data_IF_597583464559
#
_entry.id   IF_597583464559
#
_cell.length_a   1.000
_cell.length_b   1.000
_cell.length_c   1.000
_cell.angle_alpha   90.00
_cell.angle_beta   90.00
_cell.angle_gamma   90.00
#
_symmetry.space_group_name_H-M   'P 1'
#
loop_
_entity.id
_entity.type
_entity.pdbx_description
1 polymer ?
#
# COMPACT_ATOMS: atom_id res chain seq x y z
N UNK A 1 4.02 15.27 -14.66
CA UNK A 1 3.33 16.12 -13.27
C UNK A 1 2.38 17.26 -14.16
N UNK A 2 3.08 17.98 -14.83
CA UNK A 2 2.26 19.48 -15.19
C UNK A 2 1.39 19.35 -16.32
N UNK A 3 1.55 18.45 -17.31
CA UNK A 3 0.33 17.80 -18.18
C UNK A 3 -1.00 17.30 -17.26
N UNK A 4 -0.51 16.49 -16.59
CA UNK A 4 -1.97 16.06 -15.44
C UNK A 4 -2.59 17.39 -14.89
N UNK A 5 -1.79 18.14 -14.43
CA UNK A 5 -2.66 19.34 -13.69
C UNK A 5 -3.42 20.24 -14.87
N UNK A 6 -2.64 20.24 -16.19
CA UNK A 6 -3.54 21.05 -16.91
C UNK A 6 -4.95 20.36 -17.25
N UNK A 7 -4.72 19.28 -17.34
CA UNK A 7 -5.96 18.15 -17.58
C UNK A 7 -7.03 18.57 -17.05
N UNK A 8 -6.91 18.29 -15.17
CA UNK A 8 -7.60 18.49 -14.17
C UNK A 8 -8.41 19.96 -14.26
N UNK A 9 -7.45 20.52 -14.55
CA UNK A 9 -8.11 22.22 -14.81
C UNK A 9 -8.72 22.60 -15.96
N UNK A 10 -8.84 21.78 -16.93
CA UNK A 10 -9.61 21.86 -17.98
C UNK A 10 -10.84 21.50 -18.10
N UNK A 11 -10.97 20.56 -16.87
CA UNK A 11 -12.06 19.72 -16.96
C UNK A 11 -13.01 20.67 -15.72
N UNK A 12 -12.44 21.54 -15.30
CA UNK A 12 -12.68 23.05 -14.69
C UNK A 12 -12.34 22.53 -12.59
N UNK A 13 -11.61 21.36 -12.55
CA UNK A 13 -11.07 21.88 -11.30
C UNK A 13 -10.13 22.77 -10.69
N UNK A 14 -9.77 22.88 -9.31
CA UNK A 14 -8.91 23.90 -8.89
C UNK A 14 -7.69 22.81 -8.40
N UNK A 15 -6.91 22.61 -8.97
CA UNK A 15 -5.73 22.11 -8.49
C UNK A 15 -4.95 22.66 -6.72
N UNK A 16 -4.56 21.99 -6.07
CA UNK A 16 -4.21 22.72 -5.25
C UNK A 16 -2.94 21.61 -5.00
N UNK A 17 -1.77 22.40 -4.47
CA UNK A 17 -0.25 21.52 -4.06
C UNK A 17 0.28 22.30 -2.78
N UNK A 18 0.04 21.47 -1.84
CA UNK A 18 0.35 22.05 -0.26
C UNK A 18 1.77 21.87 -0.26
N UNK A 19 2.42 22.59 0.23
CA UNK A 19 4.17 22.69 0.91
C UNK A 19 3.83 21.87 1.92
N UNK A 20 4.12 20.60 1.99
CA UNK A 20 4.64 19.89 3.11
C UNK A 20 6.13 19.22 3.78
N UNK A 21 6.46 19.14 4.78
CA UNK A 21 7.44 18.61 5.08
C UNK A 21 7.97 17.32 4.92
N UNK A 22 8.45 16.71 3.84
CA UNK A 22 9.21 15.47 3.54
C UNK A 22 10.60 15.38 4.37
N UNK A 23 10.68 13.79 3.71
CA UNK A 23 11.53 12.93 3.93
C UNK A 23 13.34 13.62 4.04
N UNK A 24 13.10 14.42 3.31
CA UNK A 24 14.46 14.92 3.20
C UNK A 24 14.56 16.80 3.75
N UNK A 25 13.47 16.61 4.48
CA UNK A 25 13.34 18.21 4.52
C UNK A 25 14.02 18.32 6.04
N UNK A 26 14.62 19.79 5.98
CA UNK A 26 15.70 20.13 7.21
C UNK A 26 15.43 21.58 7.47
N UNK A 27 15.87 22.09 8.83
CA UNK A 27 15.90 23.55 9.39
C UNK A 27 16.98 23.92 8.58
N UNK A 28 17.39 25.12 9.62
CA UNK A 28 18.55 25.84 9.24
C UNK A 28 19.61 25.44 9.82
N UNK A 29 19.75 24.93 10.68
CA UNK A 29 20.36 23.56 11.41
C UNK A 29 20.84 22.50 10.95
N UNK A 30 20.81 22.17 9.60
CA UNK A 30 20.41 21.53 9.35
C UNK A 30 19.76 19.95 9.69
N UNK A 31 18.86 20.20 11.09
CA UNK A 31 18.12 19.06 12.05
C UNK A 31 17.04 18.53 10.92
N UNK A 32 16.61 17.06 10.91
CA UNK A 32 15.69 16.61 9.87
C UNK A 32 14.50 17.00 10.79
N UNK A 33 13.40 17.83 10.34
CA UNK A 33 12.17 18.02 10.43
C UNK A 33 10.63 17.42 9.69
N UNK A 34 11.12 16.40 8.87
CA UNK A 34 10.12 15.63 7.91
C UNK A 34 9.77 14.31 8.23
N UNK A 35 9.90 14.32 9.81
CA UNK A 35 8.99 12.66 10.42
C UNK A 35 7.86 12.87 10.34
N UNK A 36 7.19 11.40 10.62
CA UNK A 36 5.80 11.45 10.88
C UNK A 36 5.46 12.18 12.27
N UNK A 37 4.77 12.63 12.63
CA UNK A 37 3.27 12.78 11.54
C UNK A 37 3.21 14.13 10.88
N UNK A 38 4.15 14.78 11.00
CA UNK A 38 4.42 16.28 10.03
C UNK A 38 3.83 16.09 8.98
N UNK A 39 4.37 15.38 7.65
CA UNK A 39 3.72 15.89 6.68
C UNK A 39 2.22 15.87 6.57
N UNK A 40 1.56 15.04 7.57
CA UNK A 40 -0.05 15.13 8.07
C UNK A 40 -0.51 16.72 8.45
N UNK A 41 0.40 16.69 9.34
CA UNK A 41 0.13 17.98 10.24
C UNK A 41 0.07 19.03 9.30
N UNK A 42 1.26 18.96 8.12
CA UNK A 42 1.43 20.40 7.19
C UNK A 42 0.21 20.17 5.88
N UNK A 43 -0.41 18.90 5.51
CA UNK A 43 -1.69 18.66 4.43
C UNK A 43 -2.51 19.28 5.09
N UNK A 44 -2.99 18.37 6.74
CA UNK A 44 -4.39 19.21 7.34
C UNK A 44 -4.51 20.68 7.55
N UNK A 45 -3.17 21.20 7.64
CA UNK A 45 -3.12 23.06 8.17
C UNK A 45 -3.27 23.09 6.72
N UNK A 46 -3.03 23.04 5.48
CA UNK A 46 -3.66 22.99 4.23
C UNK A 46 -5.07 22.99 3.99
N UNK A 47 -5.31 22.06 3.87
CA UNK A 47 -7.09 21.98 4.24
C UNK A 47 -8.00 23.03 5.13
N UNK A 48 -7.44 22.94 6.21
CA UNK A 48 -7.27 23.96 7.17
C UNK A 48 -8.00 25.28 6.37
N UNK A 49 -6.88 25.79 5.95
CA UNK A 49 -6.53 27.27 5.10
C UNK A 49 -7.34 27.05 4.19
N UNK A 50 -7.76 26.37 3.56
CA UNK A 50 -8.55 26.26 2.02
C UNK A 50 -9.76 26.49 2.98
N UNK A 51 -10.39 25.90 3.71
CA UNK A 51 -11.64 25.90 3.98
C UNK A 51 -12.28 26.99 5.01
N UNK A 52 -11.11 27.39 5.78
CA UNK A 52 -10.81 28.89 6.14
C UNK A 52 -11.39 30.18 5.59
N UNK A 53 -10.64 29.98 3.98
CA UNK A 53 -11.20 31.16 3.35
C UNK A 53 -11.55 30.53 1.88
N UNK A 54 -12.74 29.72 2.02
CA UNK A 54 -13.52 28.98 1.39
C UNK A 54 -14.42 30.18 0.77
N UNK A 55 -14.35 31.40 1.17
CA UNK A 55 -15.48 32.39 0.49
C UNK A 55 -14.78 33.77 -0.28
N UNK A 56 -13.07 33.18 -0.51
CA UNK A 56 -12.29 34.33 -1.04
C UNK A 56 -11.49 33.40 -2.34
N UNK A 57 -11.29 32.04 -1.92
CA UNK A 57 -10.48 31.07 -2.87
C UNK A 57 -12.05 30.65 -4.03
N UNK A 58 -11.11 30.30 -5.09
CA UNK A 58 -11.81 29.72 -6.19
C UNK A 58 -12.03 28.39 -6.15
N UNK A 59 -13.15 27.51 -5.99
CA UNK A 59 -13.50 26.43 -5.93
C UNK A 59 -14.63 26.25 -4.61
N UNK A 60 -14.66 25.10 -4.14
CA UNK A 60 -15.57 24.96 -2.97
C UNK A 60 -14.79 23.93 -2.19
N UNK A 61 -13.84 24.38 -0.47
CA UNK A 61 -13.37 23.90 0.01
C UNK A 61 -13.76 22.47 1.34
N UNK A 62 -15.04 22.93 0.75
CA UNK A 62 -16.27 21.57 1.64
C UNK A 62 -16.14 20.33 0.66
N UNK A 63 -15.63 20.31 -0.64
CA UNK A 63 -15.18 19.31 -1.37
C UNK A 63 -13.79 19.12 -2.49
N UNK A 64 -13.06 19.19 -1.06
CA UNK A 64 -12.06 18.50 -1.37
C UNK A 64 -11.44 16.85 -1.89
N UNK A 65 -10.82 16.87 -2.99
CA UNK A 65 -10.69 15.51 -3.07
C UNK A 65 -8.85 15.69 -3.08
N UNK A 66 -8.86 14.16 -2.42
CA UNK A 66 -7.57 13.67 -2.27
C UNK A 66 -7.15 13.00 -3.21
N UNK A 67 -5.88 13.11 -3.78
CA UNK A 67 -5.36 12.24 -5.45
C UNK A 67 -3.91 11.30 -5.18
N UNK A 68 -3.77 10.74 -5.16
CA UNK A 68 -2.03 10.04 -4.47
C UNK A 68 -1.90 9.24 -5.49
N UNK A 69 -0.44 8.44 -5.43
CA UNK A 69 -0.10 7.31 -6.06
C UNK A 69 0.70 7.11 -5.10
N UNK A 70 1.14 5.34 -4.61
CA UNK A 70 2.21 4.61 -4.05
C UNK A 70 1.85 5.56 -2.34
N UNK A 71 2.95 5.93 -1.61
CA UNK A 71 3.43 6.80 -0.85
C UNK A 71 1.95 8.12 -0.19
N UNK A 72 2.13 8.38 -1.79
CA UNK A 72 1.00 9.51 -1.82
C UNK A 72 -0.21 9.51 -2.03
N UNK A 73 -0.53 8.29 -2.35
CA UNK A 73 -2.15 7.23 -1.96
C UNK A 73 -2.02 7.37 -0.85
N UNK A 74 -1.34 6.77 -0.12
CA UNK A 74 -1.72 6.14 1.26
C UNK A 74 -1.93 7.41 2.46
N UNK A 75 -1.01 8.86 2.15
CA UNK A 75 -1.32 10.25 2.24
C UNK A 75 -2.50 10.61 1.89
N UNK A 76 -2.89 10.43 0.81
CA UNK A 76 -4.68 10.98 0.76
C UNK A 76 -5.93 9.59 1.34
N UNK A 77 -5.30 8.61 1.56
CA UNK A 77 -6.58 7.62 2.09
C UNK A 77 -6.25 7.87 3.28
N UNK A 78 -5.01 8.03 4.25
CA UNK A 78 -5.07 9.02 5.65
C UNK A 78 -5.75 10.27 6.01
N UNK A 79 -5.69 10.76 5.15
CA UNK A 79 -6.56 12.30 4.71
C UNK A 79 -7.78 11.85 5.20
N UNK A 80 -8.46 10.99 3.93
CA UNK A 80 -10.13 10.76 4.25
C UNK A 80 -10.15 9.81 5.60
N UNK A 81 -9.60 9.08 6.17
CA UNK A 81 -9.72 8.17 7.33
C UNK A 81 -9.73 8.93 8.51
N UNK A 82 -8.99 9.99 8.64
CA UNK A 82 -8.01 11.11 10.24
C UNK A 82 -9.08 12.34 10.06
N UNK A 83 -9.94 12.87 9.08
CA UNK A 83 -10.47 14.25 9.22
C UNK A 83 -10.72 14.21 10.43
N UNK A 84 -10.71 15.47 11.24
CA UNK A 84 -11.23 16.21 12.36
C UNK A 84 -10.51 15.20 13.87
N UNK A 85 -9.37 14.37 13.36
CA UNK A 85 -9.08 13.85 14.37
C UNK A 85 -8.61 13.92 15.76
N UNK A 86 -8.45 14.03 17.34
CA UNK A 86 -8.17 15.09 17.76
C UNK A 86 -6.76 14.64 18.61
N UNK A 87 -6.32 13.52 17.44
CA UNK A 87 -5.08 12.98 17.26
C UNK A 87 -3.85 14.53 17.13
N UNK A 88 -4.00 14.60 15.91
CA UNK A 88 -3.31 16.00 15.86
C UNK A 88 -3.59 17.10 15.67
N UNK A 89 -4.50 17.56 16.85
CA UNK A 89 -5.14 18.61 17.78
C UNK A 89 -3.51 19.20 18.04
N UNK A 90 -2.74 18.72 18.56
CA UNK A 90 -1.71 19.57 19.23
C UNK A 90 -0.52 20.10 18.29
N UNK A 91 -0.68 19.08 17.17
CA UNK A 91 0.45 19.75 15.99
C UNK A 91 -0.08 20.58 15.66
N UNK A 92 -1.44 20.86 15.19
CA UNK A 92 -1.88 21.56 14.64
C UNK A 92 -1.77 22.79 15.64
N UNK A 93 -2.42 23.14 16.70
CA UNK A 93 -1.87 24.14 17.08
C UNK A 93 -0.38 24.50 17.38
N UNK A 94 0.73 23.85 17.51
CA UNK A 94 1.69 24.44 17.55
C UNK A 94 2.02 25.32 15.99
N UNK A 95 1.22 24.14 15.31
CA UNK A 95 2.13 25.28 13.87
C UNK A 95 1.40 26.43 13.47
N UNK A 96 0.08 26.99 14.48
CA UNK A 96 -0.95 27.88 14.24
C UNK A 96 -1.83 27.74 13.11
N UNK A 97 -2.13 26.72 12.66
CA UNK A 97 -2.82 26.37 11.59
C UNK A 97 -4.50 27.28 11.84
N UNK A 98 -5.01 27.11 10.97
CA UNK A 98 -6.69 27.51 11.16
C UNK A 98 -7.45 26.79 11.31
N UNK A 99 -8.36 27.90 11.82
CA UNK A 99 -9.84 26.78 12.80
C UNK A 99 -10.65 27.07 12.44
N UNK A 100 -10.57 26.08 11.32
CA UNK A 100 -11.39 25.00 10.56
C UNK A 100 -11.39 23.55 10.71
N UNK A 101 -11.75 22.86 10.46
CA UNK A 101 -11.77 21.25 9.92
C UNK A 101 -10.81 20.69 8.84
N UNK A 102 -10.38 19.69 8.94
CA UNK A 102 -9.67 19.19 7.99
C UNK A 102 -10.24 17.71 7.20
N UNK A 103 -11.60 17.66 7.33
CA UNK A 103 -11.93 16.36 6.60
C UNK A 103 -11.89 16.67 5.31
N UNK A 104 -11.94 15.51 4.12
CA UNK A 104 -12.12 15.68 2.75
C UNK A 104 -13.37 15.06 2.43
N UNK A 105 -13.54 15.49 1.25
CA UNK A 105 -15.10 14.94 0.54
C UNK A 105 -14.79 13.35 -0.58
N UNK A 106 -13.43 13.13 -1.12
CA UNK A 106 -12.96 12.41 -2.07
C UNK A 106 -12.08 11.82 -2.03
N UNK A 107 -11.96 9.72 -1.31
CA UNK A 107 -10.21 9.67 -1.83
C UNK A 107 -9.83 9.08 -3.03
N UNK A 108 -9.05 9.39 -3.50
CA UNK A 108 -8.21 8.75 -4.89
C UNK A 108 -7.40 7.95 -4.67
N UNK A 109 -7.16 7.08 -4.05
CA UNK A 109 -5.73 6.43 -3.90
C UNK A 109 -5.71 5.26 -4.90
N UNK A 110 -4.21 5.54 -5.67
CA UNK A 110 -3.70 4.85 -6.37
C UNK A 110 -2.74 4.08 -5.97
N UNK A 111 -2.94 2.77 -5.85
CA UNK A 111 -1.68 1.66 -5.03
C UNK A 111 -1.38 1.98 -3.88
N UNK A 112 -2.12 2.40 -3.07
CA UNK A 112 -1.65 3.29 -1.66
C UNK A 112 -1.05 2.15 -0.45
N UNK A 113 0.37 2.73 -0.14
CA UNK A 113 1.41 1.66 0.59
C UNK A 113 0.82 2.40 1.53
N UNK A 114 -0.18 1.64 2.61
CA UNK A 114 -1.06 1.84 3.67
C UNK A 114 -1.05 1.12 4.78
N UNK A 115 -1.31 1.42 5.47
CA UNK A 115 -1.39 0.09 7.32
C UNK A 115 -0.48 -0.40 7.74
N UNK A 116 0.92 0.38 7.37
CA UNK A 116 2.12 -0.10 7.94
C UNK A 116 2.46 -1.30 9.05
N UNK A 117 1.42 -0.49 10.18
CA UNK A 117 1.36 -1.71 11.24
C UNK A 117 1.38 -3.15 10.73
N UNK A 118 0.52 -3.38 9.73
CA UNK A 118 -0.23 -5.26 8.99
C UNK A 118 1.12 -5.05 7.99
N UNK A 119 1.33 -4.22 7.65
CA UNK A 119 1.79 -4.34 6.02
C UNK A 119 2.61 -5.40 5.80
N UNK A 120 3.95 -5.71 6.66
CA UNK A 120 4.38 -6.47 6.45
C UNK A 120 4.48 -8.10 6.22
N UNK A 121 3.07 -8.15 7.30
CA UNK A 121 2.13 -9.44 7.50
C UNK A 121 1.45 -9.67 6.25
N UNK A 122 1.13 -8.75 5.84
CA UNK A 122 -0.42 -8.76 4.29
C UNK A 122 0.38 -8.64 2.88
N UNK A 123 1.79 -8.36 3.21
CA UNK A 123 3.25 -8.70 1.92
C UNK A 123 2.98 -10.26 2.04
N UNK A 124 3.70 -10.84 3.13
CA UNK A 124 4.09 -12.00 3.02
C UNK A 124 2.51 -13.21 2.88
N UNK A 125 1.22 -12.84 3.56
CA UNK A 125 0.49 -13.60 2.60
C UNK A 125 -0.44 -12.86 1.36
N UNK A 126 0.02 -12.34 0.75
CA UNK A 126 -0.63 -11.71 -0.73
C UNK A 126 0.37 -12.57 -1.18
N UNK A 127 1.54 -12.65 -1.24
CA UNK A 127 2.97 -13.16 -2.03
C UNK A 127 2.99 -14.54 -2.00
N UNK A 128 2.74 -15.49 -0.48
CA UNK A 128 2.72 -16.50 -0.33
C UNK A 128 2.89 -17.36 -1.68
N UNK A 129 4.10 -18.16 -1.78
CA UNK A 129 4.33 -19.41 -2.60
C UNK A 129 4.92 -18.73 -3.44
N UNK A 130 4.95 -17.35 -3.95
CA UNK A 130 5.78 -17.02 -4.45
C UNK A 130 6.77 -16.58 -4.40
N UNK A 131 8.40 -17.11 -4.54
CA UNK A 131 9.69 -17.12 -3.68
C UNK A 131 10.35 -16.58 -4.78
N UNK A 132 9.81 -16.38 -5.95
CA UNK A 132 11.05 -15.21 -6.93
C UNK A 132 10.84 -13.92 -6.68
N UNK A 133 12.38 -13.01 -6.54
CA UNK A 133 12.39 -11.45 -5.92
C UNK A 133 12.64 -11.16 -7.18
N UNK A 134 11.89 -9.75 -7.00
CA UNK A 134 12.88 -9.17 -8.13
C UNK A 134 12.93 -7.59 -7.68
N UNK A 135 14.58 -7.84 -7.24
CA UNK A 135 14.75 -6.32 -6.69
C UNK A 135 15.50 -5.56 -7.15
N UNK A 136 15.08 -3.97 -7.00
CA UNK A 136 15.28 -2.92 -7.57
C UNK A 136 16.86 -2.58 -6.84
N UNK A 137 17.66 -2.26 -7.50
CA UNK A 137 19.31 -1.83 -7.37
C UNK A 137 19.24 -1.39 -5.99
N UNK A 138 18.46 -0.09 -5.63
CA UNK A 138 18.38 0.53 -4.37
C UNK A 138 18.13 -0.21 -3.06
N UNK A 139 18.21 -1.45 -3.13
CA UNK A 139 17.72 -2.63 -2.05
C UNK A 139 18.85 -3.75 -2.09
N UNK A 140 19.71 -3.55 -2.85
CA UNK A 140 21.19 -4.41 -3.22
C UNK A 140 22.43 -4.39 -2.10
N UNK A 141 22.17 -4.21 -0.94
CA UNK A 141 22.72 -4.13 0.19
C UNK A 141 22.46 -5.18 1.13
N UNK A 142 23.62 -5.79 2.01
CA UNK A 142 23.54 -6.09 2.80
C UNK A 142 23.01 -5.63 4.04
N UNK A 143 22.50 -6.75 5.12
CA UNK A 143 22.41 -5.93 6.64
C UNK A 143 23.22 -4.68 6.71
N UNK A 144 24.89 -4.91 6.73
CA UNK A 144 26.39 -4.21 7.09
C UNK A 144 26.15 -3.18 6.00
N UNK A 145 24.76 -2.85 5.20
CA UNK A 145 25.31 -1.63 4.41
C UNK A 145 26.29 -1.88 3.40
N UNK A 146 26.76 -3.13 2.46
CA UNK A 146 27.55 -3.54 1.96
C UNK A 146 26.76 -3.73 0.42
N UNK A 147 27.49 -3.07 -0.54
CA UNK A 147 26.54 -3.42 -1.94
C UNK A 147 26.78 -4.92 -2.62
N UNK A 148 26.00 -5.18 -2.62
CA UNK A 148 25.46 -6.76 -3.02
C UNK A 148 25.25 -6.60 -4.60
N UNK A 149 25.40 -5.63 -4.94
CA UNK A 149 24.61 -5.86 -6.84
C UNK A 149 25.39 -6.78 -7.15
N UNK A 150 26.42 -6.72 -7.51
CA UNK A 150 27.18 -7.88 -8.27
C UNK A 150 27.15 -9.58 -7.84
N UNK A 151 26.06 -9.30 -6.55
CA UNK A 151 25.90 -10.93 -6.53
C UNK A 151 24.11 -10.76 -6.67
N UNK A 152 23.76 -10.08 -7.18
CA UNK A 152 21.98 -9.92 -7.72
C UNK A 152 21.98 -10.47 -9.22
N UNK A 153 21.72 -11.56 -9.44
CA UNK A 153 21.04 -11.58 -10.98
C UNK A 153 19.80 -11.24 -11.04
N UNK A 154 19.53 -10.20 -11.81
CA UNK A 154 18.56 -9.48 -12.32
C UNK A 154 17.84 -10.81 -13.36
N UNK A 155 16.76 -10.81 -12.76
CA UNK A 155 16.16 -11.82 -13.62
C UNK A 155 15.10 -12.72 -12.92
N UNK A 156 14.09 -13.30 -13.80
CA UNK A 156 13.13 -14.39 -12.95
C UNK A 156 14.23 -15.79 -12.41
N UNK A 157 14.45 -16.00 -11.10
CA UNK A 157 14.88 -17.09 -10.78
C UNK A 157 14.50 -17.18 -9.58
N UNK A 158 14.87 -18.20 -8.86
CA UNK A 158 14.77 -18.35 -7.03
C UNK A 158 15.58 -17.84 -6.74
N UNK A 159 15.86 -16.40 -6.62
CA UNK A 159 16.18 -15.72 -5.80
C UNK A 159 16.78 -15.71 -4.67
N UNK A 160 17.24 -16.52 -3.56
CA UNK A 160 17.74 -15.85 -2.11
C UNK A 160 18.63 -15.09 -2.31
N UNK A 161 18.74 -13.55 -1.86
CA UNK A 161 19.33 -13.05 -1.87
C UNK A 161 20.78 -12.63 -2.06
N UNK A 162 21.03 -14.53 -1.20
CA UNK A 162 22.24 -14.43 -0.06
C UNK A 162 23.05 -15.55 -0.51
N UNK A 163 22.70 -15.84 -1.54
CA UNK A 163 22.91 -17.57 -1.87
C UNK A 163 23.06 -18.33 -1.10
N UNK A 164 23.74 -19.60 -0.79
CA UNK A 164 24.12 -20.44 0.25
C UNK A 164 24.84 -19.76 1.30
N UNK A 165 25.00 -18.77 1.52
CA UNK A 165 25.03 -18.08 2.56
C UNK A 165 24.10 -16.73 3.43
N UNK A 166 23.60 -17.08 4.43
CA UNK A 166 23.71 -16.64 6.08
C UNK A 166 22.41 -15.51 5.66
N UNK A 167 22.28 -15.24 4.51
CA UNK A 167 21.14 -13.83 4.36
C UNK A 167 19.91 -13.83 3.71
N UNK A 168 19.26 -14.96 3.87
CA UNK A 168 18.06 -15.20 2.76
C UNK A 168 18.05 -17.29 3.30
N UNK A 169 17.60 -17.46 4.17
CA UNK A 169 17.70 -18.66 4.76
C UNK A 169 16.74 -19.34 5.38
N UNK A 170 16.44 -20.34 6.59
CA UNK A 170 15.34 -20.67 7.12
C UNK A 170 14.99 -19.58 8.28
N UNK A 171 15.62 -18.36 8.33
CA UNK A 171 15.05 -17.56 9.17
C UNK A 171 14.06 -16.47 8.83
N UNK A 172 14.66 -16.35 6.86
CA UNK A 172 13.76 -15.53 6.51
C UNK A 172 12.48 -16.32 6.19
N UNK A 173 12.14 -17.33 6.03
CA UNK A 173 11.20 -18.53 5.61
C UNK A 173 10.28 -18.31 6.59
N UNK A 174 10.80 -18.82 8.09
CA UNK A 174 10.53 -19.03 9.55
C UNK A 174 9.36 -17.30 9.62
N UNK A 175 10.19 -16.52 9.36
CA UNK A 175 9.86 -14.89 9.66
C UNK A 175 8.41 -14.84 8.81
N UNK A 176 8.92 -15.12 7.87
CA UNK A 176 7.12 -15.49 6.03
C UNK A 176 6.13 -15.65 7.15
N UNK A 177 6.26 -17.08 7.31
CA UNK A 177 5.53 -17.88 8.00
C UNK A 177 4.72 -17.33 9.14
N UNK A 178 5.18 -16.62 10.04
CA UNK A 178 4.48 -16.36 11.05
C UNK A 178 4.05 -15.11 11.01
N UNK A 179 4.71 -14.05 9.75
CA UNK A 179 3.65 -13.08 9.82
C UNK A 179 2.38 -13.47 8.61
N UNK A 180 2.75 -14.43 8.15
CA UNK A 180 1.40 -15.42 7.38
C UNK A 180 0.20 -15.65 8.28
N UNK A 181 0.95 -16.27 9.56
CA UNK A 181 0.10 -16.83 10.33
C UNK A 181 -0.81 -15.84 10.99
N UNK A 182 0.23 -14.33 11.34
CA UNK A 182 -0.48 -13.40 11.97
C UNK A 182 -1.55 -12.53 11.51
N UNK A 183 -0.97 -12.34 10.05
CA UNK A 183 -1.95 -11.68 9.23
C UNK A 183 -3.41 -12.47 9.20
N UNK A 184 -3.41 -13.81 8.87
CA UNK A 184 -4.53 -14.41 8.80
C UNK A 184 -5.78 -14.27 10.22
N UNK A 185 -4.90 -14.66 11.52
CA UNK A 185 -5.28 -13.92 12.82
C UNK A 185 -5.76 -12.68 12.73
N UNK A 186 -5.07 -11.77 12.25
CA UNK A 186 -5.22 -10.29 12.55
C UNK A 186 -6.66 -9.89 11.74
N UNK A 187 -6.59 -10.34 10.60
CA UNK A 187 -7.95 -10.50 9.37
C UNK A 187 -9.39 -10.98 9.88
N UNK A 188 -9.32 -12.09 10.27
CA UNK A 188 -9.95 -12.73 10.84
C UNK A 188 -10.71 -12.80 12.44
N UNK A 189 -9.91 -11.37 13.27
CA UNK A 189 -10.15 -11.14 14.52
C UNK A 189 -11.14 -10.34 13.95
N UNK A 190 -10.92 -9.36 12.91
CA UNK A 190 -12.16 -8.56 12.50
C UNK A 190 -13.04 -9.18 11.48
N UNK A 191 -13.34 -10.20 11.91
CA UNK A 191 -14.58 -11.06 11.01
C UNK A 191 -14.18 -11.08 9.95
N UNK A 192 -13.57 -10.70 8.90
CA UNK A 192 -13.04 -11.22 7.72
C UNK A 192 -12.76 -12.83 7.39
N UNK A 193 -13.82 -13.26 6.51
CA UNK A 193 -13.39 -14.79 6.17
C UNK A 193 -12.17 -14.70 5.23
N UNK A 194 -11.39 -15.39 5.96
CA UNK A 194 -9.86 -15.89 5.05
C UNK A 194 -10.02 -17.65 4.79
N UNK A 195 -10.68 -18.34 5.89
CA UNK A 195 -11.44 -20.35 5.79
C UNK A 195 -10.29 -20.22 6.36
N UNK A 196 -9.94 -21.89 6.70
CA UNK A 196 -9.36 -22.82 7.26
C UNK A 196 -7.84 -22.87 7.12
N UNK A 197 -7.44 -22.24 5.96
CA UNK A 197 -5.99 -22.10 5.15
C UNK A 197 -5.47 -20.61 5.01
N UNK A 198 -6.26 -19.95 5.30
CA UNK A 198 -6.62 -18.46 5.48
C UNK A 198 -6.27 -17.78 3.96
N UNK A 199 -6.75 -18.57 2.76
CA UNK A 199 -7.01 -18.56 1.36
C UNK A 199 -8.18 -18.81 0.33
N UNK A 200 -9.02 -19.70 1.72
CA UNK A 200 -10.26 -20.66 0.88
C UNK A 200 -11.89 -19.48 1.72
N UNK A 201 -11.52 -18.16 2.15
CA UNK A 201 -12.84 -17.91 2.86
C UNK A 201 -13.09 -16.57 1.83
N UNK A 202 -14.42 -15.91 2.13
CA UNK A 202 -14.80 -15.08 1.08
C UNK A 202 -13.98 -13.86 0.57
N UNK A 203 -13.08 -13.57 1.37
CA UNK A 203 -12.22 -12.17 1.58
C UNK A 203 -11.33 -12.63 0.63
N UNK A 204 -10.37 -13.44 1.07
CA UNK A 204 -9.58 -14.08 -0.18
C UNK A 204 -10.38 -14.20 -1.84
N UNK A 205 -11.53 -14.69 -1.91
CA UNK A 205 -12.14 -15.16 -3.41
C UNK A 205 -12.32 -13.99 -3.50
N UNK A 206 -12.90 -12.69 -2.88
CA UNK A 206 -13.09 -11.25 -3.37
C UNK A 206 -12.09 -10.62 -4.30
N UNK A 207 -10.71 -11.00 -2.92
CA UNK A 207 -9.83 -10.34 -4.14
C UNK A 207 -9.10 -10.90 -5.10
N UNK A 208 -9.12 -12.00 -5.12
CA UNK A 208 -8.91 -12.95 -6.56
C UNK A 208 -10.04 -12.38 -8.03
N UNK A 209 -11.01 -12.04 -7.03
CA UNK A 209 -12.35 -11.99 -8.27
C UNK A 209 -11.90 -10.12 -8.72
N UNK A 210 -11.40 -9.25 -7.70
CA UNK A 210 -10.98 -8.21 -8.63
C UNK A 210 -9.66 -8.68 -9.61
N UNK A 211 -8.95 -9.46 -9.59
CA UNK A 211 -7.81 -9.96 -10.64
C UNK A 211 -8.82 -10.31 -12.01
N UNK A 212 -9.59 -11.35 -11.95
CA UNK A 212 -10.77 -11.83 -12.67
C UNK A 212 -11.38 -10.31 -13.61
N UNK A 213 -12.02 -9.56 -12.99
CA UNK A 213 -13.06 -8.36 -13.04
C UNK A 213 -11.87 -7.30 -13.69
N UNK A 214 -10.87 -7.06 -13.52
CA UNK A 214 -9.77 -6.52 -14.25
C UNK A 214 -9.68 -7.01 -15.59
N UNK A 215 -9.43 -8.09 -15.25
CA UNK A 215 -8.58 -8.68 -16.82
C UNK A 215 -10.19 -8.63 -18.03
N UNK A 216 -11.36 -9.08 -17.42
CA UNK A 216 -12.27 -9.07 -18.04
C UNK A 216 -12.93 -7.49 -18.44
N UNK A 217 -12.32 -6.88 -18.22
CA UNK A 217 -13.08 -5.18 -18.36
C UNK A 217 -11.70 -4.75 -19.39
N UNK A 218 -10.46 -5.71 -19.17
CA UNK A 218 -9.33 -4.69 -20.00
C UNK A 218 -9.40 -5.57 -21.37
N UNK A 219 -9.44 -7.06 -21.34
CA UNK A 219 -10.51 -7.60 -22.43
C UNK A 219 -11.38 -7.12 -23.40
N UNK A 220 -12.77 -6.84 -22.82
CA UNK A 220 -13.89 -6.03 -23.25
C UNK A 220 -13.62 -4.92 -23.82
N UNK A 221 -12.64 -3.86 -23.20
CA UNK A 221 -12.80 -2.72 -23.54
C UNK A 221 -11.31 -2.57 -24.44
N UNK A 222 -10.42 -3.42 -25.29
CA UNK A 222 -9.30 -3.83 -25.43
C UNK A 222 -9.11 -2.89 -26.60
N UNK A 223 -10.29 -2.62 -27.27
CA UNK A 223 -10.27 -1.32 -28.69
C UNK A 223 -9.98 -0.38 -27.95
N UNK A 224 -10.34 0.61 -26.95
CA UNK A 224 -10.03 1.52 -26.78
C UNK A 224 -8.53 1.27 -26.24
N UNK A 225 -7.63 0.49 -25.57
CA UNK A 225 -6.30 0.72 -24.88
C UNK A 225 -5.75 1.88 -25.41
N UNK A 226 -5.08 2.69 -25.44
CA UNK A 226 -3.62 3.47 -25.63
C UNK A 226 -2.30 2.65 -25.07
N UNK A 227 -2.19 1.42 -24.91
CA UNK A 227 -1.09 1.07 -25.00
C UNK A 227 0.01 0.53 -25.72
N UNK A 228 1.21 0.40 -25.76
CA UNK A 228 2.45 -0.24 -26.45
C UNK A 228 2.37 -1.42 -26.81
N UNK A 229 1.60 -2.24 -26.23
CA UNK A 229 0.75 -3.29 -26.38
C UNK A 229 0.08 -3.65 -27.49
N UNK A 230 -0.59 -2.99 -27.43
CA UNK A 230 -1.68 -2.87 -28.90
C UNK A 230 -0.64 -2.62 -30.39
N UNK A 231 0.57 -2.16 -30.52
CA UNK A 231 1.54 -2.77 -31.75
C UNK A 231 1.54 -4.31 -31.58
N UNK A 232 2.12 -4.92 -30.56
CA UNK A 232 2.45 -6.02 -30.43
C UNK A 232 1.37 -6.67 -30.27
N UNK A 233 0.23 -6.73 -29.87
CA UNK A 233 -0.84 -7.92 -29.60
C UNK A 233 -2.22 -7.02 -30.25
N UNK A 234 -2.63 -7.01 -31.41
CA UNK A 234 -3.85 -6.15 -32.02
C UNK A 234 -4.86 -6.58 -31.72
N UNK A 235 -5.60 -7.36 -31.05
CA UNK A 235 -6.71 -7.75 -30.61
C UNK A 235 -6.96 -8.53 -29.14
N UNK A 236 -7.85 -8.55 -28.55
CA UNK A 236 -8.24 -8.94 -27.52
C UNK A 236 -7.48 -10.88 -27.01
N UNK A 237 -7.94 -11.30 -27.99
CA UNK A 237 -7.91 -12.74 -28.64
C UNK A 237 -6.01 -12.87 -28.82
N UNK A 238 -5.78 -12.19 -29.52
CA UNK A 238 -3.89 -12.15 -29.62
C UNK A 238 -2.96 -11.94 -28.25
N UNK A 239 -3.72 -10.84 -27.02
CA UNK A 239 -3.42 -10.61 -26.00
C UNK A 239 -3.52 -11.53 -25.00
N UNK A 240 -4.71 -12.56 -25.32
CA UNK A 240 -4.82 -13.52 -24.71
C UNK A 240 -3.96 -15.28 -24.92
N UNK A 241 -3.38 -14.80 -25.75
CA UNK A 241 -2.77 -15.84 -26.57
C UNK A 241 -1.02 -15.75 -25.97
N UNK A 242 -1.15 -14.22 -25.86
CA UNK A 242 0.19 -13.82 -25.26
C UNK A 242 0.57 -14.35 -23.92
N UNK A 243 -0.64 -14.55 -22.46
CA UNK A 243 -0.98 -14.55 -21.69
C UNK A 243 -0.37 -16.00 -21.46
N UNK A 244 -1.10 -16.79 -22.41
CA UNK A 244 -0.79 -18.41 -22.51
C UNK A 244 0.67 -18.70 -22.62
N UNK A 245 1.11 -18.16 -24.30
CA UNK A 245 2.63 -18.65 -24.66
C UNK A 245 3.40 -18.22 -23.48
N UNK A 246 3.66 -17.09 -23.10
CA UNK A 246 4.80 -15.71 -22.05
C UNK A 246 4.36 -16.47 -20.48
N UNK A 247 3.03 -16.24 -19.86
CA UNK A 247 2.64 -16.69 -18.90
C UNK A 247 2.31 -17.81 -17.93
N UNK A 248 1.95 -19.19 -19.22
CA UNK A 248 1.34 -20.35 -18.81
C UNK A 248 0.02 -19.83 -18.73
N UNK A 249 -0.74 -18.90 -18.80
CA UNK A 249 -1.49 -19.06 -18.57
C UNK A 249 -3.34 -19.79 -18.32
N UNK A 250 -2.84 -20.94 -18.98
CA UNK A 250 -3.72 -22.17 -19.08
C UNK A 250 -3.56 -22.80 -18.16
N UNK A 251 -2.92 -22.38 -16.87
CA UNK A 251 -2.85 -23.34 -15.59
C UNK A 251 -3.85 -22.67 -14.94
N UNK A 252 -4.05 -21.37 -15.25
CA UNK A 252 -4.80 -20.52 -13.87
C UNK A 252 -5.90 -19.45 -14.49
N UNK A 253 -5.82 -19.56 -15.93
CA UNK A 253 -7.00 -18.78 -16.65
C UNK A 253 -8.13 -19.28 -17.31
N UNK A 254 -9.40 -19.45 -16.70
CA UNK A 254 -10.51 -19.51 -17.77
C UNK A 254 -11.34 -18.52 -18.57
N UNK A 255 -11.51 -18.76 -19.38
CA UNK A 255 -12.45 -17.60 -20.68
C UNK A 255 -13.83 -18.06 -20.36
N UNK A 256 -14.93 -17.68 -20.49
CA UNK A 256 -16.28 -18.00 -21.11
C UNK A 256 -16.19 -18.17 -22.59
N UNK A 257 -17.07 -18.44 -22.90
CA UNK A 257 -17.48 -18.80 -24.73
C UNK A 257 -17.58 -17.31 -25.18
N UNK A 258 -17.51 -15.89 -24.54
CA UNK A 258 -17.68 -14.98 -25.36
C UNK A 258 -16.22 -14.72 -25.31
N UNK A 259 -14.93 -15.45 -24.71
CA UNK A 259 -13.81 -15.18 -25.25
C UNK A 259 -13.51 -13.72 -24.38
N UNK A 260 -14.29 -13.02 -23.99
CA UNK A 260 -13.64 -11.90 -22.53
C UNK A 260 -13.62 -11.76 -21.31
N UNK A 261 -14.78 -12.66 -20.97
CA UNK A 261 -15.38 -12.75 -19.26
C UNK A 261 -14.10 -13.84 -18.55
N UNK A 262 -13.38 -13.28 -18.07
CA UNK A 262 -12.19 -14.29 -17.34
C UNK A 262 -12.66 -14.39 -16.19
N UNK A 263 -11.76 -16.07 -15.73
CA UNK A 263 -12.02 -16.00 -14.27
C UNK A 263 -10.65 -16.23 -13.69
N UNK A 264 -10.09 -16.33 -13.09
CA UNK A 264 -8.37 -16.86 -12.61
C UNK A 264 -9.05 -17.85 -11.48
N UNK A 265 -9.08 -19.41 -11.68
CA UNK A 265 -8.65 -20.19 -11.49
C UNK A 265 -7.82 -21.12 -10.48
N UNK A 266 -6.57 -20.33 -10.51
CA UNK A 266 -5.58 -20.81 -9.50
C UNK A 266 -4.70 -19.77 -8.94
N UNK A 267 -4.97 -19.27 -7.83
CA UNK A 267 -4.07 -17.68 -7.78
C UNK A 267 -2.51 -17.87 -7.41
N UNK A 268 -2.18 -19.14 -7.00
CA UNK A 268 -0.85 -19.41 -6.48
C UNK A 268 -0.14 -19.63 -8.13
N UNK A 269 -0.63 -20.17 -9.13
CA UNK A 269 -0.18 -20.70 -10.56
C UNK A 269 0.10 -19.02 -11.36
N UNK A 270 -1.03 -18.23 -11.47
CA UNK A 270 -1.20 -16.75 -11.53
C UNK A 270 -0.44 -15.81 -10.90
N UNK A 271 0.26 -15.72 -9.50
CA UNK A 271 1.08 -15.02 -8.63
C UNK A 271 2.28 -15.50 -9.58
N UNK A 272 2.99 -16.46 -8.85
CA UNK A 272 4.12 -17.32 -9.14
C UNK A 272 4.31 -17.10 -11.35
N UNK A 273 3.65 -16.58 -11.78
CA UNK A 273 3.75 -16.32 -13.40
C UNK A 273 3.82 -14.94 -13.56
N UNK A 274 3.01 -14.11 -13.30
CA UNK A 274 1.89 -13.23 -14.03
C UNK A 274 2.88 -11.81 -12.95
N UNK A 275 2.77 -11.77 -11.39
CA UNK A 275 3.42 -10.85 -10.71
C UNK A 275 4.36 -11.33 -10.45
N UNK A 276 5.57 -10.40 -10.05
CA UNK A 276 6.81 -10.27 -10.06
C UNK A 276 6.86 -9.75 -8.14
N UNK A 277 7.51 -10.69 -7.25
CA UNK A 277 7.74 -10.09 -5.77
C UNK A 277 8.81 -9.25 -6.03
N UNK A 278 8.91 -7.80 -5.87
CA UNK A 278 9.59 -6.98 -5.40
C UNK A 278 10.40 -6.52 -4.39
N UNK A 279 9.83 -6.98 -3.12
CA UNK A 279 10.79 -6.97 -1.54
C UNK A 279 10.69 -8.55 -1.42
N UNK A 280 11.52 -8.08 -0.17
CA UNK A 280 11.99 -9.31 0.39
C UNK A 280 11.18 -9.22 1.59
N UNK A 281 11.72 -10.72 2.60
CA UNK A 281 11.03 -10.73 4.23
C UNK A 281 12.18 -9.97 5.00
N UNK A 282 11.66 -9.15 5.82
CA UNK A 282 10.28 -8.29 6.05
C UNK A 282 10.03 -7.09 4.71
N UNK A 283 9.12 -7.25 4.19
CA UNK A 283 8.83 -6.55 2.93
C UNK A 283 9.00 -4.77 3.18
N UNK A 284 7.93 -3.76 4.03
CA UNK A 284 8.21 -2.65 3.99
C UNK A 284 9.13 -1.85 5.22
N UNK A 285 9.51 -3.15 6.22
CA UNK A 285 11.07 -2.45 7.37
C UNK A 285 11.80 -3.36 6.96
N UNK A 286 12.65 -3.66 5.73
CA UNK A 286 13.61 -4.00 5.69
C UNK A 286 14.72 -4.40 6.24
N UNK A 287 15.61 -5.81 7.19
CA UNK A 287 16.58 -5.56 7.94
C UNK A 287 17.45 -4.47 7.51
N UNK A 288 18.05 -3.87 6.75
CA UNK A 288 19.15 -2.76 6.56
C UNK A 288 18.32 -1.44 6.79
N UNK A 289 17.07 -1.36 7.05
CA UNK A 289 16.33 -0.15 6.47
C UNK A 289 16.25 0.84 5.94
N UNK A 290 16.81 0.04 4.62
CA UNK A 290 16.63 0.85 3.17
C UNK A 290 15.57 0.72 2.67
N UNK A 291 14.31 0.44 3.02
CA UNK A 291 13.11 0.19 2.29
C UNK A 291 12.22 1.99 2.00
N UNK A 292 11.53 2.06 0.89
CA UNK A 292 11.10 3.54 0.70
C UNK A 292 10.38 4.09 1.90
N UNK A 293 10.06 3.28 2.46
CA UNK A 293 8.58 3.24 4.25
C UNK A 293 10.05 3.75 5.28
N UNK A 294 10.69 3.07 5.23
CA UNK A 294 11.64 3.34 6.85
C UNK A 294 11.99 4.79 6.29
N UNK A 295 12.27 5.37 4.98
CA UNK A 295 12.60 6.98 4.91
C UNK A 295 11.60 8.58 6.03
N UNK A 296 10.53 7.37 6.28
CA UNK A 296 9.93 8.08 7.16
C UNK A 296 9.82 7.98 8.54
N UNK A 297 10.29 6.96 8.67
CA UNK A 297 10.96 6.83 10.41
C UNK A 297 12.14 6.77 10.27
N UNK A 298 12.80 8.26 10.81
CA UNK A 298 14.15 9.11 11.31
C UNK A 298 14.32 9.40 12.46
N UNK A 299 15.30 9.78 12.99
CA UNK A 299 15.65 10.10 14.34
C UNK A 299 15.61 11.73 14.30
N UNK A 300 16.26 12.21 14.92
CA UNK A 300 16.27 14.02 14.71
C UNK A 300 17.34 13.94 13.71
N UNK A 301 18.67 13.73 13.88
CA UNK A 301 20.14 13.41 12.72
C UNK A 301 19.15 12.66 11.61
N UNK A 302 18.23 12.50 11.22
CA UNK A 302 18.06 11.77 10.20
C UNK A 302 18.57 10.47 9.81
N UNK A 303 18.93 9.67 10.44
CA UNK A 303 18.90 8.34 10.46
C UNK A 303 17.88 7.33 10.68
N UNK A 304 17.99 6.33 9.77
CA UNK A 304 16.65 5.93 9.81
C UNK A 304 16.34 4.45 10.73
N UNK A 305 15.32 4.41 11.40
CA UNK A 305 15.10 3.16 12.14
C UNK A 305 14.08 2.49 11.63
N UNK A 306 14.71 1.49 12.55
CA UNK A 306 12.97 0.31 12.70
C UNK A 306 11.85 0.89 12.87
N UNK A 307 10.84 0.20 12.30
CA UNK A 307 9.36 0.64 12.34
C UNK A 307 8.64 -0.12 12.71
N UNK A 308 8.61 -1.46 12.56
CA UNK A 308 7.54 -2.35 12.80
C UNK A 308 7.26 -2.96 13.82
N UNK A 309 6.43 -2.38 14.45
CA UNK A 309 5.82 -3.69 15.76
C UNK A 309 5.88 -4.84 15.90
N UNK A 310 5.05 -5.46 14.78
CA UNK A 310 5.08 -6.68 14.58
C UNK A 310 6.45 -7.74 14.07
N UNK A 311 7.08 -7.25 12.93
CA UNK A 311 8.94 -7.77 13.08
C UNK A 311 9.45 -7.70 14.76
N UNK A 312 9.12 -7.07 15.34
CA UNK A 312 10.10 -6.47 16.21
C UNK A 312 9.42 -7.58 17.55
N UNK A 313 8.42 -7.96 17.49
CA UNK A 313 7.96 -8.65 18.28
C UNK A 313 8.19 -10.37 18.16
N UNK A 314 7.64 -10.57 16.60
CA UNK A 314 8.20 -11.98 16.21
C UNK A 314 9.77 -12.31 15.96
N UNK A 315 10.44 -11.26 15.68
CA UNK A 315 11.97 -11.71 15.85
C UNK A 315 12.23 -11.93 17.54
N UNK A 316 11.73 -11.35 18.55
CA UNK A 316 11.78 -11.48 19.94
C UNK A 316 11.63 -12.86 20.27
N UNK A 317 10.37 -13.25 19.81
CA UNK A 317 9.45 -14.84 19.95
C UNK A 317 10.89 -15.76 18.95
N UNK A 318 11.18 -15.67 17.65
CA UNK A 318 11.40 -16.03 17.34
C UNK A 318 13.46 -16.59 17.91
N UNK A 319 13.82 -15.44 18.88
CA UNK A 319 14.99 -15.60 19.76
C UNK A 319 14.74 -16.83 21.03
N UNK A 320 13.67 -16.57 21.57
CA UNK A 320 13.49 -17.17 22.46
C UNK A 320 12.40 -18.98 22.10
N UNK A 321 12.14 -19.10 20.99
CA UNK A 321 11.63 -20.33 20.59
C UNK A 321 12.90 -21.32 20.21
N UNK A 322 14.12 -20.64 19.83
CA UNK A 322 14.92 -21.21 18.40
C UNK A 322 16.23 -21.71 19.90
N UNK A 323 16.44 -20.67 21.05
CA UNK A 323 16.93 -20.62 21.98
C UNK A 323 18.16 -22.00 21.81
N UNK A 324 17.47 -22.91 21.85
CA UNK A 324 18.02 -24.01 22.27
C UNK A 324 17.40 -25.40 21.00
N UNK A 325 17.37 -24.94 19.65
CA UNK A 325 16.64 -25.35 18.95
C UNK A 325 18.30 -25.80 17.66
N UNK A 326 17.91 -26.78 17.21
CA UNK A 326 18.80 -27.25 16.20
C UNK A 326 17.86 -26.95 14.94
N UNK A 327 16.94 -26.07 14.60
CA UNK A 327 16.23 -25.49 13.51
C UNK A 327 17.36 -25.07 12.68
N UNK A 328 18.06 -24.01 13.55
CA UNK A 328 18.73 -23.16 12.75
C UNK A 328 20.63 -23.50 13.27
N UNK A 329 21.44 -23.25 11.98
CA UNK A 329 23.09 -23.01 12.46
C UNK A 329 22.85 -22.01 13.46
N UNK A 330 23.98 -22.36 14.44
CA UNK A 330 24.61 -21.34 15.23
C UNK A 330 25.06 -19.79 14.79
N UNK A 331 25.10 -19.97 13.69
CA UNK A 331 25.37 -18.57 13.04
C UNK A 331 24.04 -17.75 12.64
N UNK A 332 23.12 -18.46 11.97
CA UNK A 332 22.08 -18.04 12.44
C UNK A 332 20.63 -17.87 12.58
N UNK A 333 21.09 -18.13 14.20
CA UNK A 333 20.05 -18.07 15.33
C UNK A 333 21.18 -16.46 15.82
N UNK A 334 22.76 -16.39 16.09
CA UNK A 334 23.31 -15.39 15.92
C UNK A 334 22.82 -13.91 15.34
N UNK A 335 22.44 -14.39 13.94
CA UNK A 335 21.77 -13.79 13.56
C UNK A 335 20.35 -13.03 13.81
N UNK A 336 19.63 -14.08 14.12
CA UNK A 336 18.58 -13.44 14.27
C UNK A 336 18.31 -12.80 15.99
N UNK A 337 19.20 -13.14 16.39
CA UNK A 337 19.43 -12.09 18.05
C UNK A 337 19.99 -10.65 17.42
N UNK A 338 21.17 -10.51 16.33
CA UNK A 338 21.44 -9.35 16.06
C UNK A 338 19.96 -8.80 15.77
N UNK A 339 19.10 -9.29 14.57
CA UNK A 339 18.34 -8.32 14.44
C UNK A 339 17.08 -8.01 15.65
N UNK A 340 17.14 -8.93 15.91
CA UNK A 340 15.73 -8.57 16.89
C UNK A 340 16.32 -7.60 18.10
N UNK A 341 17.80 -7.39 18.36
CA UNK A 341 18.26 -6.24 19.40
C UNK A 341 17.75 -5.12 18.20
N UNK A 342 18.60 -5.02 17.20
CA UNK A 342 17.95 -3.90 16.32
C UNK A 342 17.17 -3.45 16.48
N UNK A 343 15.85 -3.96 15.97
CA UNK A 343 14.60 -3.66 16.18
C UNK A 343 13.89 -3.15 17.08
N UNK A 344 14.53 -3.80 18.22
CA UNK A 344 14.32 -3.37 20.07
C UNK A 344 14.72 -2.34 20.48
N UNK A 345 15.99 -2.00 19.64
CA UNK A 345 16.48 -0.59 19.72
C UNK A 345 15.92 0.88 19.00
N UNK A 346 15.22 0.24 18.26
CA UNK A 346 14.73 1.42 17.67
C UNK A 346 13.00 1.72 17.65
N UNK A 347 12.36 0.26 17.92
CA UNK A 347 11.01 0.35 17.93
C UNK A 347 10.68 0.63 19.02
N UNK A 348 10.48 1.60 19.68
CA UNK A 348 10.24 2.50 21.56
C UNK A 348 8.59 2.41 21.23
N UNK A 349 8.29 3.22 22.54
CA UNK A 349 6.77 3.42 22.52
C UNK A 349 6.38 4.58 21.43
N UNK A 350 7.33 5.67 21.18
CA UNK A 350 6.95 6.90 20.69
C UNK A 350 6.57 6.10 18.72
N UNK A 351 7.18 4.94 18.50
CA UNK A 351 7.56 4.51 17.32
C UNK A 351 6.40 3.93 17.09
N UNK A 352 5.99 3.11 18.07
CA UNK A 352 4.67 2.14 18.11
C UNK A 352 3.38 3.13 17.63
N UNK A 353 3.29 4.03 18.65
CA UNK A 353 2.56 5.70 18.47
C UNK A 353 2.63 5.71 17.07
N UNK A 354 3.57 6.13 16.92
CA UNK A 354 3.43 7.02 15.24
C UNK A 354 3.06 5.95 14.20
N UNK A 355 3.35 4.73 14.24
CA UNK A 355 2.90 3.50 13.82
C UNK A 355 1.45 3.43 13.31
N UNK A 356 0.93 3.48 14.86
CA UNK A 356 -0.74 3.18 14.88
C UNK A 356 -1.48 4.48 13.95
N UNK A 357 -1.17 5.50 14.53
CA UNK A 357 -1.69 6.95 14.34
C UNK A 357 -1.63 7.33 12.51
N UNK A 358 -0.68 6.59 12.21
CA UNK A 358 -0.35 6.40 10.58
C UNK A 358 -0.79 5.32 9.19
N UNK A 359 -1.87 4.35 10.51
CA UNK A 359 -2.38 3.58 9.32
C UNK A 359 -4.18 3.99 9.60
N UNK A 360 -4.13 3.98 8.67
CA UNK A 360 -5.85 4.81 8.40
C UNK A 360 -6.83 3.41 8.53
N UNK A 361 -6.99 2.21 8.69
CA UNK A 361 -7.47 1.34 9.17
C UNK A 361 -7.58 1.21 10.02
N UNK A 362 -7.01 1.68 11.03
CA UNK A 362 -7.34 2.30 12.65
C UNK A 362 -8.35 2.79 12.82
N UNK A 363 -8.66 3.89 12.42
CA UNK A 363 -9.77 4.77 12.32
C UNK A 363 -10.94 4.22 11.99
N UNK A 364 -10.74 3.13 10.94
CA UNK A 364 -12.28 2.54 11.17
C UNK A 364 -12.75 1.58 11.73
N UNK A 365 -11.35 0.00 12.20
CA UNK A 365 -11.76 -0.65 12.89
C UNK A 365 -11.85 -0.70 14.40
N UNK A 366 -11.63 0.75 14.97
CA UNK A 366 -11.60 0.81 16.61
C UNK A 366 -12.57 1.98 16.91
N UNK A 367 -13.62 1.38 17.52
CA UNK A 367 -14.89 2.28 18.13
C UNK A 367 -14.53 3.31 19.41
N UNK A 368 -13.53 3.30 19.76
CA UNK A 368 -13.64 4.41 20.94
C UNK A 368 -13.00 5.77 20.53
N UNK A 369 -13.14 6.52 21.80
CA UNK A 369 -13.43 7.91 21.72
C UNK A 369 -11.55 8.31 21.02
N UNK A 370 -10.70 7.79 21.50
CA UNK A 370 -9.22 7.87 20.66
C UNK A 370 -8.73 8.11 19.32
N UNK A 371 -9.47 7.06 18.88
CA UNK A 371 -9.45 6.85 17.01
C UNK A 371 -10.92 7.73 16.32
N UNK A 372 -11.61 8.61 17.08
CA UNK A 372 -12.51 9.27 16.36
C UNK A 372 -12.23 10.24 15.25
N UNK A 373 -12.97 10.55 14.34
CA UNK A 373 -12.78 10.92 13.22
C UNK A 373 -13.83 10.97 12.34
N UNK A 374 -13.71 12.02 11.38
CA UNK A 374 -14.65 12.39 10.13
C UNK A 374 -14.41 11.42 8.53
N UNK A 375 -14.42 10.24 8.29
CA UNK A 375 -14.39 9.76 7.26
C UNK A 375 -15.14 10.96 6.05
N UNK A 376 -14.03 10.35 4.89
CA UNK A 376 -14.77 10.55 3.75
C UNK A 376 -15.51 9.72 3.07
N UNK A 377 -16.62 10.80 2.89
CA UNK A 377 -17.96 10.20 2.69
C UNK A 377 -17.81 8.99 1.05
N UNK A 378 -16.21 9.24 0.27
CA UNK A 378 -16.27 8.65 -1.12
C UNK A 378 -14.82 8.31 -1.25
N UNK A 379 -14.99 6.64 -1.32
CA UNK A 379 -13.72 6.13 -1.43
C UNK A 379 -13.28 5.25 -3.17
N UNK A 380 -12.13 5.71 -3.56
CA UNK A 380 -11.59 4.79 -5.03
C UNK A 380 -10.54 4.59 -4.86
N UNK A 381 -9.77 3.03 -4.82
CA UNK A 381 -8.57 2.53 -5.00
C UNK A 381 -8.61 2.23 -5.99
N UNK A 382 -7.13 1.98 -6.43
CA UNK A 382 -7.40 1.63 -8.09
C UNK A 382 -5.82 1.25 -8.24
N UNK A 383 -5.77 -0.06 -8.30
CA UNK A 383 -4.60 -1.09 -8.32
C UNK A 383 -4.30 -1.55 -9.57
N UNK A 384 -2.56 -1.84 -9.68
CA UNK A 384 -1.99 -2.21 -10.99
C UNK A 384 -2.29 -4.13 -10.39
N UNK A 385 -2.48 -4.80 -11.41
CA UNK A 385 -2.41 -6.18 -11.57
C UNK A 385 -1.28 -6.98 -11.34
N UNK A 386 -0.31 -5.74 -12.18
CA UNK A 386 0.87 -6.58 -12.05
C UNK A 386 2.11 -5.58 -10.65
N UNK A 387 1.29 -5.19 -9.79
CA UNK A 387 1.71 -4.56 -8.47
C UNK A 387 2.75 -5.47 -7.76
N UNK A 388 3.87 -5.44 -7.74
CA UNK A 388 4.52 -6.52 -7.35
C UNK A 388 4.66 -5.46 -5.47
N UNK A 389 4.52 -4.54 -5.06
CA UNK A 389 4.62 -3.98 -4.08
C UNK A 389 3.39 -3.55 -3.07
N UNK A 390 2.60 -3.54 -2.56
CA UNK A 390 2.12 -3.54 -1.57
C UNK A 390 1.06 -3.04 -2.15
N UNK A 391 0.44 -2.24 -2.70
CA UNK A 391 -0.48 -1.83 -3.38
C UNK A 391 -1.83 -2.60 -2.77
N UNK A 392 -2.32 -3.32 -3.46
CA UNK A 392 -3.82 -4.32 -3.07
C UNK A 392 -4.38 -4.69 -2.27
N UNK A 393 -2.98 -5.57 -1.12
CA UNK A 393 -3.74 -5.70 0.01
C UNK A 393 -4.21 -5.15 1.35
N UNK A 394 -3.37 -3.85 1.02
CA UNK A 394 -3.52 -2.74 2.04
C UNK A 394 -5.25 -2.27 2.33
N UNK A 395 -4.96 -1.76 0.30
CA UNK A 395 -6.59 -1.16 0.01
C UNK A 395 -7.77 -2.06 -0.16
N UNK A 396 -7.89 -3.17 -0.25
CA UNK A 396 -8.12 -4.23 0.05
C UNK A 396 -8.97 -4.52 1.59
N UNK A 397 -7.95 -4.41 2.42
CA UNK A 397 -8.30 -4.33 3.81
C UNK A 397 -9.32 -3.05 4.29
N UNK A 398 -8.90 -1.72 3.71
CA UNK A 398 -9.28 -0.43 3.89
C UNK A 398 -10.77 -0.32 3.62
N UNK A 399 -11.05 -0.95 2.32
CA UNK A 399 -12.22 -0.93 1.32
C UNK A 399 -13.42 -2.23 2.20
N UNK A 400 -12.66 -3.53 2.46
CA UNK A 400 -13.78 -4.38 3.57
C UNK A 400 -14.06 -3.76 4.61
N UNK A 401 -13.02 -3.18 5.68
CA UNK A 401 -13.33 -2.37 6.80
C UNK A 401 -14.27 -1.23 6.60
N UNK A 402 -14.26 -0.11 5.67
CA UNK A 402 -15.32 0.81 5.10
C UNK A 402 -16.43 0.50 5.13
N UNK A 403 -16.66 -0.61 4.24
CA UNK A 403 -17.96 -1.59 4.11
C UNK A 403 -18.29 -2.36 5.35
N UNK A 404 -17.88 -2.69 6.30
CA UNK A 404 -17.97 -2.96 7.11
C UNK A 404 -18.55 -2.71 8.61
N UNK A 405 -17.30 -1.70 8.64
CA UNK A 405 -17.25 -0.99 10.15
C UNK A 405 -17.87 0.62 10.04
N UNK A 406 -17.79 1.24 9.01
CA UNK A 406 -17.89 2.77 8.38
C UNK A 406 -19.84 2.46 7.43
N UNK A 407 -20.00 1.68 7.10
CA UNK A 407 -21.14 1.65 6.03
C UNK A 407 -22.32 2.82 6.51
N UNK A 408 -22.44 3.14 7.56
CA UNK A 408 -23.64 4.34 7.57
C UNK A 408 -22.84 5.49 7.91
N UNK A 409 -21.38 5.65 7.64
CA UNK A 409 -20.71 7.33 7.68
C UNK A 409 -20.15 7.16 6.19
N UNK A 410 -20.09 6.40 5.59
CA UNK A 410 -19.55 6.91 4.01
C UNK A 410 -20.96 6.54 3.48
N UNK A 411 -20.75 7.11 1.86
CA UNK A 411 -21.40 6.99 0.90
C UNK A 411 -21.23 5.46 0.00
N UNK A 412 -19.84 5.37 -0.26
CA UNK A 412 -19.18 4.59 -1.42
C UNK A 412 -18.03 3.86 -1.02
N UNK A 413 -17.15 2.92 -1.19
CA UNK A 413 -16.26 2.68 -1.59
C UNK A 413 -15.82 1.56 -2.50
N UNK A 414 -15.31 2.22 -3.54
CA UNK A 414 -15.10 1.29 -4.57
C UNK A 414 -13.51 0.88 -4.93
N UNK A 415 -12.97 -0.67 -5.09
CA UNK A 415 -11.97 -0.52 -5.65
C UNK A 415 -11.76 -1.25 -6.79
N UNK A 416 -10.69 -0.88 -7.82
CA UNK A 416 -10.47 -1.67 -9.12
C UNK A 416 -9.30 -1.81 -8.94
N UNK A 417 -9.09 -2.79 -10.23
CA UNK A 417 -7.31 -3.45 -10.55
C UNK A 417 -7.65 -3.11 -12.68
N UNK A 418 -6.42 -2.07 -12.26
CA UNK A 418 -6.28 -2.06 -13.54
C UNK A 418 -5.17 -3.22 -14.05
N UNK A 419 -5.92 -3.62 -15.46
CA UNK A 419 -5.17 -5.52 -15.51
C UNK A 419 -3.40 -4.91 -16.39
N UNK A 420 -2.50 -5.47 -16.46
CA UNK A 420 -1.39 -5.68 -17.27
C UNK A 420 -0.59 -4.03 -16.69
N UNK A 421 -1.01 -3.34 -15.28
CA UNK A 421 -0.83 -2.07 -14.83
C UNK A 421 0.55 -2.54 -13.60
N UNK A 422 1.84 -2.05 -13.35
CA UNK A 422 2.42 -1.98 -12.45
C UNK A 422 1.98 -1.42 -11.43
N UNK A 423 2.81 -0.85 -10.84
CA UNK A 423 2.59 0.18 -9.15
C UNK A 423 2.79 1.30 -9.86
N UNK A 424 1.75 2.17 -9.85
CA UNK A 424 1.22 3.85 -10.60
C UNK A 424 0.05 3.39 -11.88
N UNK A 425 -0.75 2.55 -11.45
CA UNK A 425 -1.15 2.06 -12.69
C UNK A 425 -2.00 3.67 -13.51
N UNK A 426 -2.31 3.38 -14.53
CA UNK A 426 -3.02 4.20 -15.65
C UNK A 426 -4.72 3.72 -15.67
N UNK A 427 -5.42 4.36 -15.67
CA UNK A 427 -7.00 4.53 -16.28
C UNK A 427 -6.68 3.91 -17.54
N UNK A 428 -7.94 2.65 -18.02
CA UNK A 428 -7.75 2.43 -19.34
C UNK A 428 -8.82 3.75 -20.29
N UNK A 429 -9.15 4.47 -19.46
CA UNK A 429 -9.70 5.82 -19.92
C UNK A 429 -9.86 6.96 -18.95
N UNK A 430 -9.42 8.15 -19.18
CA UNK A 430 -8.84 8.80 -17.66
C UNK A 430 -10.41 9.59 -17.52
N UNK A 431 -11.33 9.61 -18.41
CA UNK A 431 -12.69 10.21 -18.79
C UNK A 431 -13.53 9.01 -17.73
N UNK A 432 -13.55 7.35 -17.51
CA UNK A 432 -14.00 7.17 -16.43
C UNK A 432 -13.59 7.43 -14.97
N UNK A 433 -12.81 8.36 -14.85
CA UNK A 433 -12.57 8.83 -13.70
C UNK A 433 -13.01 10.69 -12.85
N UNK A 434 -13.24 11.22 -14.44
CA UNK A 434 -13.83 12.26 -14.34
C UNK A 434 -15.69 12.41 -14.43
N UNK A 435 -15.83 10.88 -14.84
CA UNK A 435 -17.23 10.32 -14.68
C UNK A 435 -17.76 10.19 -13.34
N UNK A 436 -16.66 9.64 -12.71
CA UNK A 436 -16.82 8.67 -11.16
C UNK A 436 -17.11 10.71 -10.62
N UNK A 437 -15.89 11.39 -10.45
CA UNK A 437 -16.11 12.26 -9.95
C UNK A 437 -17.14 13.24 -10.09
N UNK A 438 -17.62 13.71 -10.80
CA UNK A 438 -18.81 14.38 -11.54
C UNK A 438 -19.64 14.33 -11.20
N UNK A 439 -20.29 12.65 -11.40
CA UNK A 439 -21.30 11.75 -11.00
C UNK A 439 -21.24 12.23 -9.33
N UNK A 440 -20.78 12.12 -8.61
CA UNK A 440 -20.54 12.52 -6.99
C UNK A 440 -21.01 13.85 -6.95
N UNK A 441 -20.17 14.73 -7.30
CA UNK A 441 -20.39 16.27 -7.68
C UNK A 441 -21.80 16.71 -8.14
N UNK A 442 -22.07 16.23 -9.34
CA UNK A 442 -23.87 16.61 -9.57
C UNK A 442 -24.60 15.83 -8.64
N UNK A 443 -24.38 14.56 -7.76
CA UNK A 443 -25.46 14.31 -7.08
C UNK A 443 -25.40 15.34 -5.42
N UNK A 444 -24.58 15.64 -5.36
CA UNK A 444 -23.68 16.32 -4.01
C UNK A 444 -24.64 18.02 -4.05
N UNK A 445 -24.90 18.78 -5.43
CA UNK A 445 -25.32 19.92 -5.62
C UNK A 445 -27.22 19.95 -6.12
N UNK A 446 -27.85 18.35 -6.11
CA UNK A 446 -28.59 18.51 -5.72
C UNK A 446 -29.56 18.48 -4.79
N UNK A 447 -29.01 18.10 -3.40
CA UNK A 447 -29.16 18.05 -2.26
C UNK A 447 -29.03 19.55 -1.99
#
# INVERSE_FOLDING_TARGET
MQDVTIAYMQEGYVQVSVGARGKDTVDAEDHYIGQLPLIMVDLKAGIRYLKANNDVLPGDAERIVSYGYSSGGAVGVMLGASGNSAIYDGYLADIGAADATDDIFIVLGYCPITNLDSADAAYEWFQAGNQEYFLFNAMAVDMYGNDISDQITVGRGNFHPFGDNVLGGAHEDELAAKLYDWYVDYVQSWGFDLGDDGRDGAYFTGLVQLYSDGLTQWLTRYDELSTPDKEKYPDAAAYVQHLYDDYGADAWLELAEDGVTATITDYDAFMGSFISRNKMCPSLDSYNKASNEGSAFVDADGNRKHFSVLVRDLLGEMVEEYRDSDAFTAEEYDYIVRLADAYAADVDDEATRLLEIMSPANYVLHDDAYWASTLAPHWRFHIGSADGDHGLPAAWLMHNALLTYAADEIEDSVIEVSWDQPHSPAEIDVQDLYDYIDGIMADALSE
#
